data_IF_281294068444
#
_entry.id   IF_281294068444
#
_cell.length_a   1.000
_cell.length_b   1.000
_cell.length_c   1.000
_cell.angle_alpha   90.00
_cell.angle_beta   90.00
_cell.angle_gamma   90.00
#
_symmetry.space_group_name_H-M   'P 1'
#
loop_
_entity.id
_entity.type
_entity.pdbx_description
1 polymer ?
#
# COMPACT_ATOMS: atom_id res chain seq x y z
N UNK A 1 -9.64 11.30 23.88
CA UNK A 1 -9.05 10.52 22.83
C UNK A 1 -9.25 10.31 21.65
N UNK A 2 -8.73 10.90 20.59
CA UNK A 2 -9.23 10.26 19.21
C UNK A 2 -9.00 8.54 19.08
N UNK A 3 -10.08 7.87 18.63
CA UNK A 3 -10.20 6.61 18.43
C UNK A 3 -8.93 6.58 16.64
N UNK A 4 -8.47 4.78 17.04
CA UNK A 4 -7.04 4.68 16.38
C UNK A 4 -7.65 4.63 14.84
N UNK A 5 -9.13 4.48 14.83
CA UNK A 5 -9.69 4.08 13.48
C UNK A 5 -10.15 5.96 12.94
N UNK A 6 -10.72 6.99 14.17
CA UNK A 6 -10.62 8.11 13.28
C UNK A 6 -9.24 8.98 13.05
N UNK A 7 -8.56 8.13 13.77
CA UNK A 7 -7.07 8.72 13.22
C UNK A 7 -6.37 7.91 11.86
N UNK A 8 -6.83 6.66 11.75
CA UNK A 8 -6.61 6.47 10.21
C UNK A 8 -7.52 7.17 8.83
N UNK A 9 -8.66 7.35 9.88
CA UNK A 9 -9.90 8.09 8.76
C UNK A 9 -9.54 9.71 8.28
N UNK A 10 -8.57 10.14 9.69
CA UNK A 10 -8.33 11.37 9.68
C UNK A 10 -7.24 11.53 8.41
N UNK A 11 -6.33 10.72 8.19
CA UNK A 11 -5.33 10.50 7.17
C UNK A 11 -5.75 10.21 6.07
N UNK A 12 -6.50 9.54 5.58
CA UNK A 12 -7.69 9.10 4.42
C UNK A 12 -8.22 10.65 3.77
N UNK A 13 -8.87 11.29 4.75
CA UNK A 13 -9.34 12.77 4.16
C UNK A 13 -8.37 13.26 4.28
N UNK A 14 -6.86 13.58 5.10
CA UNK A 14 -6.38 14.75 4.62
C UNK A 14 -5.51 14.38 3.22
N UNK A 15 -5.59 12.73 2.80
CA UNK A 15 -4.84 12.56 1.16
C UNK A 15 -5.99 13.50 -0.27
N UNK A 16 -7.42 13.09 0.64
CA UNK A 16 -8.03 13.80 -0.61
C UNK A 16 -8.22 14.90 -0.90
N UNK A 17 -7.69 15.68 0.31
CA UNK A 17 -8.45 17.20 -0.03
C UNK A 17 -8.29 17.63 -1.01
N UNK A 18 -6.77 17.28 -2.18
CA UNK A 18 -6.18 17.89 -3.14
C UNK A 18 -7.24 17.09 -4.87
N UNK A 19 -8.20 16.38 -4.29
CA UNK A 19 -8.75 15.83 -5.14
C UNK A 19 -9.95 16.65 -5.88
N UNK A 20 -9.98 17.29 -7.32
CA UNK A 20 -11.17 17.92 -7.23
C UNK A 20 -12.33 17.35 -7.82
N UNK A 21 -12.48 16.06 -8.11
CA UNK A 21 -13.67 15.34 -8.53
C UNK A 21 -14.56 14.74 -7.23
N UNK A 22 -15.03 15.24 -6.99
CA UNK A 22 -16.19 14.99 -5.61
C UNK A 22 -16.68 13.88 -5.92
N UNK A 23 -17.22 13.36 -7.15
CA UNK A 23 -17.38 11.92 -7.50
C UNK A 23 -16.78 10.84 -6.84
N UNK A 24 -15.46 11.06 -7.53
CA UNK A 24 -14.80 10.16 -7.50
C UNK A 24 -14.17 10.32 -5.83
N UNK A 25 -13.64 11.15 -5.14
CA UNK A 25 -13.08 11.67 -3.45
C UNK A 25 -14.81 10.40 -2.80
N UNK A 26 -16.21 10.65 -3.35
CA UNK A 26 -17.09 9.82 -2.67
C UNK A 26 -16.88 8.47 -2.84
N UNK A 27 -16.80 8.24 -4.29
CA UNK A 27 -16.91 6.52 -4.79
C UNK A 27 -15.44 5.90 -3.39
N UNK A 28 -14.03 6.91 -3.68
CA UNK A 28 -13.18 6.04 -2.67
C UNK A 28 -13.43 6.00 -1.41
N UNK A 29 -14.41 6.83 -1.26
CA UNK A 29 -14.71 7.16 0.63
C UNK A 29 -15.66 5.86 0.97
N UNK A 30 -16.51 5.30 0.18
CA UNK A 30 -17.26 3.90 0.34
C UNK A 30 -17.14 3.24 0.83
N UNK A 31 -15.96 2.42 0.90
CA UNK A 31 -15.42 1.14 1.42
C UNK A 31 -15.29 1.74 3.06
N UNK A 32 -14.48 2.52 3.54
CA UNK A 32 -14.22 2.94 4.66
C UNK A 32 -15.50 3.61 5.62
N UNK A 33 -16.67 4.11 4.80
CA UNK A 33 -17.59 4.88 5.75
C UNK A 33 -18.80 3.49 5.76
N UNK A 34 -18.98 2.73 4.67
CA UNK A 34 -19.78 1.44 4.91
C UNK A 34 -18.89 0.40 6.09
N UNK A 35 -17.32 0.38 6.24
CA UNK A 35 -16.70 -0.95 7.02
C UNK A 35 -17.05 -0.25 8.70
N UNK A 36 -17.40 0.70 9.48
CA UNK A 36 -16.26 1.29 10.19
C UNK A 36 -16.25 0.36 11.53
N UNK A 37 -17.36 -1.09 11.63
CA UNK A 37 -16.45 -1.52 12.06
C UNK A 37 -15.44 -2.93 11.88
N UNK A 38 -15.30 -3.05 10.87
CA UNK A 38 -14.12 -3.93 10.31
C UNK A 38 -12.86 -2.93 10.61
N UNK A 39 -13.10 -1.84 10.07
CA UNK A 39 -11.61 -0.63 10.41
C UNK A 39 -11.23 -0.65 12.36
N UNK A 40 -12.29 -0.78 12.89
CA UNK A 40 -12.00 -0.68 14.19
C UNK A 40 -11.82 -2.24 14.93
N UNK A 41 -12.34 -3.08 14.24
CA UNK A 41 -11.05 -4.18 13.98
C UNK A 41 -9.50 -4.76 13.95
N UNK A 42 -9.40 -3.65 12.43
CA UNK A 42 -8.31 -3.37 11.68
C UNK A 42 -7.09 -2.92 12.81
N UNK A 43 -7.61 -1.86 13.24
CA UNK A 43 -6.54 -0.69 13.85
C UNK A 43 -6.75 -1.74 15.44
N UNK A 44 -7.48 -2.08 15.58
CA UNK A 44 -7.11 -3.22 17.03
C UNK A 44 -6.26 -4.47 16.39
N UNK A 45 -6.78 -4.80 15.77
CA UNK A 45 -5.44 -6.02 15.03
C UNK A 45 -4.15 -5.36 15.14
N UNK A 46 -3.81 -4.79 14.82
CA UNK A 46 -2.13 -3.46 14.76
C UNK A 46 -1.77 -3.42 16.32
N UNK A 47 -2.32 -3.24 17.29
CA UNK A 47 -2.27 -3.31 18.77
C UNK A 47 -1.95 -4.29 19.14
N UNK A 48 -2.69 -5.39 19.11
CA UNK A 48 -2.43 -6.76 19.48
C UNK A 48 -1.43 -7.12 18.75
N UNK A 49 -0.53 -6.97 17.48
CA UNK A 49 0.08 -7.63 16.74
C UNK A 49 1.75 -6.67 17.38
N UNK A 50 1.38 -5.15 18.77
CA UNK A 50 2.34 -4.46 19.10
C UNK A 50 2.05 -4.55 20.27
N UNK A 51 1.27 -5.49 20.81
CA UNK A 51 1.17 -5.59 22.32
C UNK A 51 2.01 -6.44 23.54
N UNK A 52 3.30 -7.00 22.45
CA UNK A 52 3.81 -8.52 22.85
C UNK A 52 4.83 -8.88 22.11
N UNK A 53 6.05 -9.02 22.88
CA UNK A 53 6.66 -10.37 21.91
C UNK A 53 6.13 -11.69 21.37
N UNK A 54 6.72 -11.97 20.15
CA UNK A 54 6.50 -13.06 19.56
C UNK A 54 7.72 -13.66 19.00
N UNK A 55 7.25 -15.60 18.90
CA UNK A 55 8.46 -16.42 18.58
C UNK A 55 8.56 -16.05 17.65
N UNK A 56 10.43 -16.35 17.24
CA UNK A 56 10.93 -16.54 15.53
C UNK A 56 10.00 -16.52 14.76
N UNK A 57 9.76 -18.34 14.95
CA UNK A 57 8.99 -18.92 13.99
C UNK A 57 8.01 -18.09 13.62
N UNK A 58 6.82 -17.84 14.15
CA UNK A 58 5.45 -16.69 14.07
C UNK A 58 6.20 -15.48 13.41
N UNK A 59 6.81 -15.06 13.96
CA UNK A 59 7.76 -13.49 13.04
C UNK A 59 8.11 -13.82 11.60
N UNK A 60 8.92 -15.07 11.74
CA UNK A 60 9.18 -15.14 10.42
C UNK A 60 7.77 -16.03 9.22
N UNK A 61 7.23 -16.65 9.55
CA UNK A 61 5.70 -16.66 9.25
C UNK A 61 5.05 -15.71 8.38
N UNK A 62 5.04 -14.38 9.45
CA UNK A 62 4.21 -13.14 9.56
C UNK A 62 5.16 -12.45 8.25
N UNK A 63 6.81 -12.66 8.34
CA UNK A 63 7.34 -10.99 7.31
C UNK A 63 7.47 -12.34 6.20
N UNK A 64 7.52 -13.53 6.14
CA UNK A 64 7.57 -14.07 4.78
C UNK A 64 6.20 -13.78 3.91
N UNK A 65 4.95 -13.89 4.53
CA UNK A 65 3.92 -13.53 3.47
C UNK A 65 3.27 -11.99 3.70
N UNK A 66 3.81 -11.03 4.41
CA UNK A 66 3.07 -10.16 4.40
C UNK A 66 3.23 -9.28 3.76
N UNK A 67 4.28 -8.50 3.55
CA UNK A 67 4.26 -7.92 1.84
C UNK A 67 5.64 -8.40 1.41
N UNK A 68 5.36 -8.57 -0.49
CA UNK A 68 6.34 -8.69 -1.05
C UNK A 68 6.55 -7.29 -1.56
N UNK A 69 8.09 -6.85 -1.25
CA UNK A 69 7.95 -5.54 -1.62
C UNK A 69 8.69 -5.21 -3.31
N UNK A 70 8.97 -6.40 -3.82
CA UNK A 70 9.22 -5.91 -4.76
C UNK A 70 7.32 -5.76 -6.05
N UNK A 71 6.51 -6.28 -5.21
CA UNK A 71 5.32 -6.21 -5.90
C UNK A 71 4.53 -5.13 -6.25
N UNK A 72 4.84 -4.24 -5.63
CA UNK A 72 4.07 -2.77 -5.56
C UNK A 72 5.02 -2.24 -6.90
N UNK A 73 6.10 -2.20 -7.22
CA UNK A 73 6.76 -1.49 -8.39
C UNK A 73 6.71 -2.74 -9.42
N UNK A 74 6.69 -3.87 -9.29
CA UNK A 74 6.01 -4.23 -10.70
C UNK A 74 5.30 -4.08 -11.32
N UNK A 75 3.98 -3.94 -10.35
CA UNK A 75 2.61 -3.33 -10.83
C UNK A 75 2.52 -2.12 -11.18
N UNK A 76 3.33 -1.23 -10.51
CA UNK A 76 2.75 -0.02 -11.18
C UNK A 76 4.28 0.07 -12.70
N UNK A 77 5.43 -0.91 -12.54
CA UNK A 77 5.78 -1.03 -13.80
C UNK A 77 5.14 -1.87 -15.12
N UNK A 78 4.26 -2.46 -14.67
CA UNK A 78 3.40 -2.95 -15.75
C UNK A 78 2.28 -1.79 -16.37
N UNK A 79 2.12 -1.29 -15.16
CA UNK A 79 0.86 0.02 -15.64
C UNK A 79 1.71 0.94 -16.67
N UNK A 80 2.86 1.42 -16.15
CA UNK A 80 3.77 2.23 -16.72
C UNK A 80 3.75 1.75 -18.27
N UNK A 81 4.67 0.61 -18.45
CA UNK A 81 4.72 -0.32 -19.98
C UNK A 81 2.75 -0.06 -20.45
N UNK A 82 2.04 -0.26 -20.12
CA UNK A 82 0.87 -0.58 -20.93
C UNK A 82 0.49 1.27 -21.23
N UNK A 83 0.69 1.68 -20.26
CA UNK A 83 0.24 3.72 -20.62
C UNK A 83 1.23 3.74 -21.76
N UNK A 84 2.81 3.49 -22.11
CA UNK A 84 3.32 4.18 -23.09
C UNK A 84 3.10 3.20 -24.78
N UNK A 85 2.55 1.77 -24.13
CA UNK A 85 2.00 0.98 -25.49
C UNK A 85 0.64 1.64 -26.64
N UNK A 86 -0.30 2.12 -25.11
CA UNK A 86 -1.20 2.71 -25.82
C UNK A 86 -1.07 4.15 -26.35
N UNK A 87 -0.32 4.51 -25.65
CA UNK A 87 0.59 6.26 -26.39
C UNK A 87 0.79 6.42 -27.42
N UNK A 88 1.37 5.06 -28.35
CA UNK A 88 2.16 4.94 -29.59
C UNK A 88 0.78 4.75 -30.22
N UNK A 89 -0.19 3.97 -30.14
CA UNK A 89 -1.29 3.59 -31.12
C UNK A 89 -2.71 4.50 -30.54
N UNK A 90 -2.72 5.65 -29.73
CA UNK A 90 -3.73 5.98 -29.86
C UNK A 90 -3.67 7.54 -30.92
N UNK A 91 -4.05 7.97 -31.79
CA UNK A 91 -4.48 9.09 -32.70
C UNK A 91 -4.50 10.44 -31.73
N UNK A 92 -3.42 11.75 -32.52
CA UNK A 92 -3.50 12.32 -31.91
C UNK A 92 -2.33 12.85 -31.02
N UNK A 93 -1.26 13.84 -30.84
CA UNK A 93 -0.49 14.43 -30.63
C UNK A 93 -0.62 14.83 -28.76
N UNK A 94 -1.78 15.38 -28.82
CA UNK A 94 -2.51 15.95 -27.48
C UNK A 94 -2.31 14.69 -26.51
N UNK A 95 -3.39 13.61 -27.02
CA UNK A 95 -3.43 12.67 -26.74
C UNK A 95 -2.59 11.59 -25.86
N UNK A 96 -1.32 11.56 -27.18
CA UNK A 96 -0.05 11.26 -26.42
C UNK A 96 0.56 11.28 -25.21
N UNK A 97 0.57 12.65 -25.22
CA UNK A 97 1.34 12.95 -23.96
C UNK A 97 0.36 13.50 -23.25
N UNK A 98 -0.65 13.37 -23.12
CA UNK A 98 -1.91 12.70 -21.75
C UNK A 98 -1.17 11.83 -21.07
N UNK A 99 -1.39 10.57 -22.12
CA UNK A 99 -0.53 9.07 -21.54
C UNK A 99 0.92 9.15 -21.23
N UNK A 100 1.69 10.02 -21.66
CA UNK A 100 3.04 10.03 -21.17
C UNK A 100 3.26 10.07 -20.13
N UNK A 101 2.35 11.43 -20.00
CA UNK A 101 2.13 12.47 -18.98
C UNK A 101 1.43 11.75 -17.45
N UNK A 102 0.84 10.28 -17.82
CA UNK A 102 0.22 9.48 -16.85
C UNK A 102 1.41 8.46 -16.89
N UNK A 103 2.12 8.19 -17.38
CA UNK A 103 3.05 6.90 -17.20
C UNK A 103 4.28 7.91 -16.42
N UNK A 104 4.51 9.54 -16.60
CA UNK A 104 5.42 10.03 -15.83
C UNK A 104 4.71 10.33 -14.57
N UNK A 105 3.74 9.97 -14.11
CA UNK A 105 2.62 10.11 -12.74
C UNK A 105 3.11 8.83 -12.02
N UNK A 106 2.84 7.65 -12.54
CA UNK A 106 3.35 5.98 -11.99
C UNK A 106 4.60 6.05 -12.05
N UNK A 107 5.64 6.71 -12.58
CA UNK A 107 7.31 6.69 -12.53
C UNK A 107 7.50 7.70 -11.28
N UNK A 108 6.98 8.56 -11.13
CA UNK A 108 7.33 9.11 -9.62
C UNK A 108 6.85 8.50 -8.19
N UNK A 109 6.12 7.55 -8.28
CA UNK A 109 5.46 6.24 -7.47
C UNK A 109 6.82 5.66 -7.47
N UNK A 110 7.61 4.81 -8.57
CA UNK A 110 8.66 3.73 -8.38
C UNK A 110 10.00 4.41 -8.28
N UNK A 111 9.83 5.96 -8.77
CA UNK A 111 11.20 6.50 -8.12
C UNK A 111 11.53 6.78 -6.61
N UNK A 112 10.62 6.77 -5.98
CA UNK A 112 10.35 6.90 -4.51
C UNK A 112 10.55 5.16 -4.03
N UNK A 113 9.70 4.29 -4.70
CA UNK A 113 9.61 2.57 -3.91
C UNK A 113 11.32 2.07 -4.34
N UNK A 114 11.79 1.94 -5.59
CA UNK A 114 12.88 1.38 -5.77
C UNK A 114 14.18 1.74 -5.73
N UNK A 115 14.45 3.22 -5.06
CA UNK A 115 15.14 3.64 -4.40
C UNK A 115 16.39 4.06 -5.78
N UNK A 116 15.69 4.62 -6.50
CA UNK A 116 16.69 6.09 -7.02
C UNK A 116 16.75 7.09 -5.97
N UNK A 117 15.95 6.88 -4.66
CA UNK A 117 16.42 7.23 -3.06
C UNK A 117 18.11 6.95 -3.03
N UNK A 118 18.90 6.21 -3.48
CA UNK A 118 20.60 6.55 -3.51
C UNK A 118 21.06 7.86 -4.00
N UNK A 119 20.25 8.50 -4.94
CA UNK A 119 20.58 9.70 -5.07
C UNK A 119 20.18 10.88 -4.70
N UNK A 120 18.99 10.40 -3.31
CA UNK A 120 18.43 11.08 -2.56
C UNK A 120 18.26 10.72 -1.24
N UNK A 121 19.00 9.88 -0.39
CA UNK A 121 19.76 9.05 0.48
C UNK A 121 19.24 8.41 1.20
N UNK A 122 17.92 7.90 0.52
CA UNK A 122 16.89 7.05 0.82
C UNK A 122 17.31 5.62 0.24
N UNK A 123 17.55 4.13 0.94
CA UNK A 123 17.48 3.35 0.45
C UNK A 123 16.43 2.63 -0.21
N UNK A 124 16.71 1.70 -0.98
CA UNK A 124 15.81 1.03 -1.84
C UNK A 124 14.56 0.47 -0.79
N UNK A 125 13.32 0.57 -1.38
CA UNK A 125 11.88 0.16 0.10
C UNK A 125 12.53 -1.36 -0.28
N UNK A 126 12.48 -2.57 -0.70
CA UNK A 126 12.26 -4.17 -0.41
C UNK A 126 14.05 -4.19 0.11
N UNK A 127 14.95 -3.41 0.35
CA UNK A 127 16.18 -3.23 1.41
C UNK A 127 15.48 -3.04 2.72
N UNK A 128 14.95 -1.56 2.82
CA UNK A 128 14.50 -1.22 4.25
C UNK A 128 13.71 -2.77 4.67
N UNK A 129 12.46 -3.23 3.96
CA UNK A 129 11.75 -4.10 4.29
C UNK A 129 12.47 -5.46 4.43
N UNK A 130 13.54 -5.69 3.91
CA UNK A 130 14.19 -7.03 4.47
C UNK A 130 15.04 -6.73 5.63
N UNK A 131 15.77 -5.61 5.87
CA UNK A 131 16.53 -5.46 7.06
C UNK A 131 15.78 -5.16 8.16
N UNK A 132 14.33 -4.75 8.22
CA UNK A 132 13.41 -4.59 8.95
C UNK A 132 13.01 -5.68 9.61
N UNK A 133 12.55 -7.01 8.65
CA UNK A 133 11.76 -8.05 9.12
C UNK A 133 13.64 -8.84 9.43
N UNK A 134 14.39 -9.34 9.07
CA UNK A 134 15.61 -9.51 9.94
C UNK A 134 16.14 -9.12 10.85
N UNK A 135 15.86 -8.14 10.99
CA UNK A 135 16.15 -7.41 12.63
C UNK A 135 14.83 -8.05 13.77
N UNK A 136 13.76 -7.77 13.37
CA UNK A 136 12.82 -8.40 13.94
C UNK A 136 12.61 -10.07 14.42
N UNK A 137 12.96 -10.59 13.19
CA UNK A 137 13.25 -11.87 13.50
C UNK A 137 14.31 -12.84 13.81
N UNK A 138 15.18 -11.80 14.06
CA UNK A 138 16.88 -12.26 14.49
C UNK A 138 17.60 -12.96 13.50
N UNK A 139 16.80 -13.59 12.58
CA UNK A 139 17.73 -14.20 11.51
C UNK A 139 16.88 -14.13 9.91
N UNK A 140 17.89 -14.22 8.92
CA UNK A 140 17.10 -14.26 7.62
C UNK A 140 16.26 -15.71 6.99
N UNK A 141 15.60 -16.09 8.28
CA UNK A 141 15.07 -17.17 8.15
C UNK A 141 13.80 -17.01 7.19
N UNK A 142 13.10 -15.88 7.69
CA UNK A 142 11.78 -15.67 6.79
C UNK A 142 11.94 -15.61 5.45
N UNK A 143 12.84 -15.33 5.06
CA UNK A 143 13.07 -16.25 3.65
C UNK A 143 13.03 -17.60 2.81
N UNK A 144 12.66 -17.99 3.75
CA UNK A 144 12.57 -19.56 3.32
C UNK A 144 11.02 -19.81 3.16
N UNK A 145 10.90 -19.29 1.91
CA UNK A 145 9.27 -19.53 1.74
C UNK A 145 9.01 -21.08 1.22
N UNK A 146 9.45 -22.32 1.36
CA UNK A 146 9.40 -23.30 1.29
C UNK A 146 9.01 -24.14 2.73
N UNK A 147 9.36 -23.19 4.07
CA UNK A 147 8.89 -23.25 5.27
C UNK A 147 7.80 -22.54 6.06
N UNK A 148 7.99 -21.13 5.75
CA UNK A 148 7.12 -20.38 6.29
C UNK A 148 6.10 -19.51 5.65
N UNK A 149 5.93 -19.64 3.93
CA UNK A 149 5.49 -19.27 3.39
C UNK A 149 3.54 -19.50 3.65
N UNK A 150 3.04 -18.69 3.99
CA UNK A 150 1.42 -19.53 4.54
C UNK A 150 0.05 -19.00 3.16
N UNK A 151 -0.20 -20.35 2.23
CA UNK A 151 -1.47 -19.68 1.30
C UNK A 151 -2.05 -18.52 1.30
N UNK A 152 -2.50 -18.43 2.88
CA UNK A 152 -3.86 -17.75 3.40
C UNK A 152 -3.03 -16.47 3.40
N UNK A 153 -1.46 -16.05 3.98
CA UNK A 153 -1.54 -15.02 3.61
C UNK A 153 -1.03 -14.42 2.38
N UNK A 154 -1.27 -15.14 0.74
CA UNK A 154 -1.12 -14.32 -0.55
C UNK A 154 -2.65 -14.07 -0.86
N UNK A 155 -3.70 -14.59 -0.60
CA UNK A 155 -4.73 -14.60 -1.14
C UNK A 155 -5.33 -12.92 -1.42
N UNK A 156 -4.79 -12.01 -0.41
CA UNK A 156 -5.21 -10.32 -0.73
C UNK A 156 -4.14 -9.62 -1.61
N UNK A 157 -3.03 -10.41 -1.86
CA UNK A 157 -1.67 -9.38 -2.73
C UNK A 157 -2.32 -10.62 -4.50
N UNK A 158 -2.57 -11.56 -4.26
CA UNK A 158 -3.07 -12.49 -5.61
C UNK A 158 -4.51 -11.48 -5.70
N UNK A 159 -5.22 -11.30 -5.33
CA UNK A 159 -6.26 -10.35 -5.75
C UNK A 159 -5.90 -9.02 -6.08
N UNK A 160 -5.43 -8.53 -5.40
CA UNK A 160 -5.18 -7.15 -5.84
C UNK A 160 -3.80 -7.37 -7.08
N UNK A 161 -2.84 -8.19 -7.07
CA UNK A 161 -2.13 -8.66 -8.56
C UNK A 161 -3.09 -8.50 -9.93
N UNK A 162 -4.14 -9.19 -9.55
CA UNK A 162 -5.34 -9.73 -10.58
C UNK A 162 -6.24 -8.18 -10.85
N UNK A 163 -5.61 -7.35 -9.96
CA UNK A 163 -6.90 -6.13 -10.27
C UNK A 163 -5.97 -5.09 -10.64
N UNK A 164 -4.36 -4.88 -10.52
CA UNK A 164 -3.51 -3.93 -10.67
C UNK A 164 -2.54 -4.25 -11.94
N UNK A 165 -1.74 -4.98 -12.11
CA UNK A 165 -1.03 -5.52 -13.23
C UNK A 165 -1.49 -6.76 -13.60
N UNK A 166 -2.80 -6.86 -13.86
CA UNK A 166 -3.62 -8.30 -14.71
C UNK A 166 -5.03 -7.90 -14.93
N UNK A 167 -5.20 -6.54 -14.38
CA UNK A 167 -6.39 -6.17 -14.61
C UNK A 167 -6.72 -6.07 -16.10
N UNK A 168 -8.07 -5.99 -16.93
CA UNK A 168 -8.10 -6.79 -18.07
C UNK A 168 -8.32 -5.30 -19.05
N UNK A 169 -8.43 -4.61 -18.22
CA UNK A 169 -8.12 -2.61 -19.08
C UNK A 169 -7.78 -2.06 -17.95
N UNK A 170 -6.92 -0.71 -18.44
CA UNK A 170 -5.89 -0.06 -17.94
C UNK A 170 -6.55 1.05 -16.78
N UNK A 171 -7.88 1.12 -17.37
CA UNK A 171 -8.54 2.40 -16.04
C UNK A 171 -9.07 1.26 -14.84
N UNK A 172 -9.14 0.17 -15.07
CA UNK A 172 -9.10 -0.74 -13.77
C UNK A 172 -7.88 -0.83 -12.71
N UNK A 173 -6.56 -0.70 -13.68
CA UNK A 173 -5.14 -0.84 -12.82
C UNK A 173 -5.08 0.46 -12.26
N UNK A 174 -5.49 1.85 -13.17
CA UNK A 174 -5.06 3.02 -12.14
C UNK A 174 -6.27 2.99 -11.21
N UNK A 175 -7.28 2.48 -11.12
CA UNK A 175 -8.32 2.55 -10.11
C UNK A 175 -7.98 2.28 -8.92
N UNK A 176 -7.41 0.65 -8.91
CA UNK A 176 -7.11 -0.15 -8.06
C UNK A 176 -5.60 0.69 -7.39
N UNK A 177 -4.68 1.20 -8.30
CA UNK A 177 -3.63 1.86 -7.94
C UNK A 177 -3.93 2.98 -6.93
N UNK A 178 -5.03 3.89 -7.44
CA UNK A 178 -5.26 4.94 -6.51
C UNK A 178 -5.58 4.33 -5.33
N UNK A 179 -6.91 3.23 -5.14
CA UNK A 179 -7.13 2.76 -3.71
C UNK A 179 -6.28 2.58 -3.29
N UNK A 180 -5.26 1.72 -3.24
CA UNK A 180 -4.70 1.27 -2.54
C UNK A 180 -3.10 2.14 -1.75
N UNK A 181 -3.11 3.33 -2.82
CA UNK A 181 -2.50 4.07 -2.15
C UNK A 181 -3.04 5.27 -1.08
N UNK A 182 -4.58 5.21 -1.62
CA UNK A 182 -5.49 6.02 -0.18
C UNK A 182 -5.31 5.08 0.81
N UNK A 183 -5.47 3.42 0.81
CA UNK A 183 -5.45 2.79 1.93
C UNK A 183 -4.13 2.86 2.63
N UNK A 184 -3.11 2.56 1.91
CA UNK A 184 -1.57 2.89 2.72
C UNK A 184 -1.45 4.23 3.10
N UNK A 185 -1.70 5.32 3.30
CA UNK A 185 -1.91 6.51 3.82
C UNK A 185 -2.68 6.13 5.32
N UNK A 186 -3.74 5.78 5.24
CA UNK A 186 -4.23 5.63 6.46
C UNK A 186 -3.08 4.41 7.48
N UNK A 187 -3.21 3.50 6.63
CA UNK A 187 -2.19 2.04 7.11
C UNK A 187 -1.19 2.50 7.64
N UNK A 188 -0.12 3.19 6.98
CA UNK A 188 1.07 3.50 7.64
C UNK A 188 1.68 4.19 8.50
N UNK A 189 0.29 5.49 8.31
CA UNK A 189 0.28 6.69 9.75
C UNK A 189 0.14 5.86 11.03
N UNK A 190 -0.79 5.04 10.88
CA UNK A 190 -1.37 3.87 11.84
C UNK A 190 -0.73 3.82 12.74
N UNK A 191 0.38 2.23 11.59
CA UNK A 191 0.91 1.48 12.38
C UNK A 191 2.46 1.78 12.84
N UNK A 192 3.23 2.84 12.03
CA UNK A 192 4.15 3.03 12.28
C UNK A 192 4.63 3.41 13.77
N UNK A 193 4.30 4.12 14.56
CA UNK A 193 4.30 4.44 15.75
C UNK A 193 3.89 3.49 16.55
N UNK A 194 3.15 2.46 16.41
CA UNK A 194 3.13 1.28 17.16
C UNK A 194 3.92 0.27 17.33
N UNK A 195 4.38 0.16 15.80
CA UNK A 195 5.42 -0.74 15.49
C UNK A 195 6.74 -0.14 16.28
N UNK A 196 7.15 1.14 16.11
CA UNK A 196 7.80 1.30 17.02
C UNK A 196 8.05 1.82 18.48
N UNK A 197 6.75 1.88 19.36
CA UNK A 197 6.55 1.53 20.50
C UNK A 197 6.75 0.10 21.28
N UNK A 198 6.77 -0.74 20.36
CA UNK A 198 6.55 -2.31 20.38
C UNK A 198 8.31 -2.64 20.28
N UNK A 199 8.80 -2.56 19.13
CA UNK A 199 10.39 -1.89 19.32
C UNK A 199 10.92 -2.05 20.27
N UNK A 200 10.93 -1.16 20.93
CA UNK A 200 11.27 -0.10 22.47
C UNK A 200 11.31 -0.70 23.40
N UNK A 201 9.56 -1.10 23.77
CA UNK A 201 9.17 -1.36 24.95
C UNK A 201 9.34 -3.12 24.94
N UNK A 202 8.49 -3.42 24.26
CA UNK A 202 8.45 -5.17 24.24
C UNK A 202 10.22 -5.80 23.62
N UNK A 203 10.50 -5.37 22.51
CA UNK A 203 11.40 -5.76 22.47
C UNK A 203 12.75 -5.61 22.99
N UNK A 204 12.68 -4.29 23.76
CA UNK A 204 14.08 -3.56 24.36
C UNK A 204 15.01 -3.18 23.05
N UNK A 205 14.88 -2.63 22.09
CA UNK A 205 15.66 -1.70 20.92
C UNK A 205 15.50 -0.14 21.82
N UNK A 206 16.89 -0.16 21.85
CA UNK A 206 17.62 1.63 21.93
C UNK A 206 16.81 2.29 21.23
N UNK A 207 16.04 3.83 21.09
CA UNK A 207 15.51 4.37 20.47
C UNK A 207 15.71 4.73 19.16
N UNK A 208 17.14 4.70 18.69
CA UNK A 208 17.64 5.05 17.65
C UNK A 208 17.75 3.54 16.52
N UNK A 209 18.01 2.22 17.33
CA UNK A 209 17.65 1.72 16.56
C UNK A 209 16.38 1.00 16.40
N UNK A 210 15.15 0.94 16.95
CA UNK A 210 13.77 1.11 16.97
C UNK A 210 14.03 1.91 15.76
N UNK A 211 14.02 2.94 15.37
CA UNK A 211 13.87 3.77 14.00
C UNK A 211 14.61 3.41 13.29
N UNK A 212 15.55 3.00 13.01
CA UNK A 212 16.59 2.20 12.31
C UNK A 212 15.90 1.08 11.52
N UNK A 213 15.44 0.04 12.52
CA UNK A 213 14.86 -1.19 12.00
C UNK A 213 13.26 -0.97 11.54
N UNK A 214 12.09 0.16 11.84
CA UNK A 214 11.37 -0.17 11.56
C UNK A 214 11.57 1.55 9.95
N UNK A 215 13.01 1.44 9.70
CA UNK A 215 12.95 2.10 8.58
C UNK A 215 12.02 1.88 7.19
N UNK A 216 11.64 0.70 6.79
CA UNK A 216 10.34 0.56 6.02
C UNK A 216 9.15 1.53 6.25
N UNK A 217 8.78 1.14 7.49
CA UNK A 217 7.32 2.07 7.67
C UNK A 217 7.90 3.40 7.45
N UNK A 218 8.78 3.75 7.91
CA UNK A 218 9.18 5.40 8.40
C UNK A 218 8.99 6.05 7.03
N UNK A 219 9.52 5.53 5.88
CA UNK A 219 9.31 5.96 4.13
C UNK A 219 8.03 5.96 3.77
N UNK A 220 7.26 5.06 4.36
CA UNK A 220 5.92 5.12 4.27
C UNK A 220 4.81 5.92 4.77
N UNK A 221 5.35 7.00 5.65
CA UNK A 221 4.83 7.58 7.05
C UNK A 221 4.51 8.95 6.40
N UNK A 222 3.51 9.57 6.87
CA UNK A 222 3.49 11.40 6.73
C UNK A 222 3.02 11.40 4.86
N UNK A 223 3.48 12.27 4.82
CA UNK A 223 3.29 12.58 3.18
C UNK A 223 3.40 11.81 1.86
N UNK A 224 4.17 10.65 1.98
CA UNK A 224 4.55 10.00 1.02
C UNK A 224 3.52 9.46 0.22
N UNK A 225 3.01 8.46 1.00
CA UNK A 225 1.52 7.79 0.51
C UNK A 225 0.52 8.68 0.13
N UNK A 226 -0.05 9.68 0.66
CA UNK A 226 -0.71 11.21 0.16
C UNK A 226 -0.08 11.67 -1.34
N UNK A 227 0.96 11.55 -1.71
CA UNK A 227 2.17 12.02 -2.74
C UNK A 227 1.84 10.64 -3.69
N UNK A 228 1.58 9.58 -3.53
CA UNK A 228 1.64 8.39 -4.53
C UNK A 228 0.30 8.27 -4.75
N UNK A 229 -0.94 8.65 -3.48
CA UNK A 229 -2.39 8.20 -4.03
C UNK A 229 -2.64 9.54 -4.94
N UNK A 230 -2.19 10.64 -4.91
CA UNK A 230 -2.34 12.02 -5.96
C UNK A 230 -1.18 11.92 -7.31
N UNK A 231 -0.53 11.02 -7.32
CA UNK A 231 0.24 10.66 -8.67
C UNK A 231 -0.95 9.78 -9.30
N UNK A 232 -1.07 8.46 -8.79
CA UNK A 232 -1.72 7.83 -9.10
C UNK A 232 -3.64 8.45 -9.59
N UNK A 233 -4.39 9.27 -8.60
CA UNK A 233 -5.33 9.89 -9.22
C UNK A 233 -5.34 11.08 -10.30
N UNK A 234 -3.96 11.75 -10.54
CA UNK A 234 -3.24 12.33 -12.04
C UNK A 234 -3.29 11.19 -12.88
N UNK A 235 -2.84 10.36 -12.59
CA UNK A 235 -2.37 8.87 -14.08
C UNK A 235 -3.71 8.46 -14.24
N UNK A 236 -5.33 8.22 -13.25
CA UNK A 236 -6.29 8.11 -13.72
C UNK A 236 -6.98 9.31 -14.87
N UNK A 237 -6.83 10.43 -14.08
CA UNK A 237 -7.41 11.87 -14.74
C UNK A 237 -7.05 11.75 -16.44
N UNK A 238 -5.66 11.50 -16.55
CA UNK A 238 -5.02 12.19 -17.96
C UNK A 238 -5.35 10.95 -18.50
N UNK A 239 -5.06 9.73 -17.87
CA UNK A 239 -5.69 8.67 -18.87
C UNK A 239 -7.07 8.77 -19.52
N UNK A 240 -7.87 8.92 -18.72
CA UNK A 240 -9.63 8.87 -19.10
C UNK A 240 -10.00 10.09 -19.98
N UNK A 241 -8.95 11.50 -19.63
CA UNK A 241 -9.31 12.51 -20.58
C UNK A 241 -8.28 11.78 -21.98
N UNK A 242 -7.49 11.28 -22.23
CA UNK A 242 -6.67 10.61 -23.47
C UNK A 242 -7.61 10.13 -24.12
N UNK A 243 -8.32 8.71 -23.50
CA UNK A 243 -9.35 8.16 -24.13
C UNK A 243 -10.25 8.30 -24.19
N UNK A 244 -11.24 9.59 -23.78
CA UNK A 244 -12.40 9.31 -23.71
C UNK A 244 -13.13 8.50 -23.00
N UNK A 245 -12.40 7.64 -22.31
CA UNK A 245 -13.09 6.59 -20.49
C UNK A 245 -13.73 7.10 -19.79
N UNK A 246 -14.80 7.21 -19.90
CA UNK A 246 -15.81 7.54 -18.70
C UNK A 246 -15.04 6.70 -17.14
N UNK A 247 -14.92 7.89 -15.97
CA UNK A 247 -14.88 7.03 -15.04
C UNK A 247 -16.14 6.06 -14.33
N UNK A 248 -16.28 4.65 -14.12
CA UNK A 248 -17.26 4.29 -13.28
C UNK A 248 -17.36 4.12 -11.75
N UNK A 249 -17.88 5.50 -11.37
CA UNK A 249 -18.14 5.72 -10.28
C UNK A 249 -18.58 4.78 -9.35
N UNK A 250 -19.51 3.79 -9.42
CA UNK A 250 -20.49 2.86 -8.94
C UNK A 250 -19.55 1.83 -8.98
N UNK A 251 -18.54 1.49 -9.52
CA UNK A 251 -17.31 -0.03 -10.00
C UNK A 251 -16.26 0.98 -8.69
N UNK A 252 -16.05 2.05 -8.76
CA UNK A 252 -14.69 2.30 -7.39
C UNK A 252 -15.60 2.41 -6.44
N UNK A 253 -16.56 2.48 -6.00
CA UNK A 253 -17.50 2.57 -4.60
C UNK A 253 -17.27 1.31 -4.29
N UNK A 254 -17.96 -0.21 -5.27
CA UNK A 254 -18.04 -1.36 -4.94
C UNK A 254 -16.73 -2.14 -5.26
N UNK A 255 -15.51 -1.35 -5.81
CA UNK A 255 -13.83 -2.05 -5.46
C UNK A 255 -13.50 -1.40 -4.15
N UNK A 256 -14.19 -0.03 -3.61
CA UNK A 256 -13.53 1.01 -2.33
C UNK A 256 -13.86 -0.57 -1.44
N UNK A 257 -15.34 -0.71 -1.23
CA UNK A 257 -15.80 -1.47 -0.07
C UNK A 257 -14.94 -3.40 -0.52
N UNK A 258 -14.75 -3.87 -1.38
CA UNK A 258 -14.48 -5.08 -1.35
C UNK A 258 -13.10 -4.35 -0.75
N UNK A 259 -11.96 -4.12 -1.30
CA UNK A 259 -10.79 -3.46 -0.78
C UNK A 259 -10.58 -3.80 0.52
N UNK A 260 -11.57 -2.70 1.61
CA UNK A 260 -11.61 -2.58 2.98
C UNK A 260 -11.71 -3.82 3.26
N UNK A 261 -12.88 -4.66 2.85
CA UNK A 261 -13.68 -5.92 3.88
C UNK A 261 -12.06 -7.02 3.06
N UNK A 262 -11.22 -7.30 2.50
CA UNK A 262 -10.38 -7.64 1.95
C UNK A 262 -9.29 -7.57 3.22
N UNK A 263 -8.62 -6.18 2.89
CA UNK A 263 -7.38 -5.88 3.72
C UNK A 263 -7.80 -6.29 5.17
N UNK A 264 -9.12 -5.80 5.74
CA UNK A 264 -9.07 -6.08 7.06
C UNK A 264 -8.80 -7.60 7.54
N UNK A 265 -9.68 -8.51 6.70
CA UNK A 265 -9.83 -10.10 6.90
C UNK A 265 -8.29 -10.25 6.21
N UNK A 266 -7.76 -9.88 5.93
CA UNK A 266 -6.35 -9.88 5.47
C UNK A 266 -5.53 -9.96 7.02
N UNK A 267 -5.67 -8.68 7.86
CA UNK A 267 -4.79 -8.28 8.43
C UNK A 267 -5.10 -9.49 9.93
N UNK A 268 -6.13 -9.77 9.88
CA UNK A 268 -6.54 -10.44 11.03
C UNK A 268 -5.65 -12.30 10.55
N UNK A 269 -6.03 -12.43 9.09
CA UNK A 269 -5.21 -13.72 9.20
C UNK A 269 -3.97 -13.91 9.27
N UNK A 270 -3.41 -12.72 9.23
CA UNK A 270 -1.81 -12.31 9.29
C UNK A 270 -1.18 -12.59 10.68
N UNK A 271 -2.34 -11.66 11.49
CA UNK A 271 -2.18 -11.68 13.35
C UNK A 271 -2.27 -13.05 13.39
N UNK A 272 -3.17 -14.06 13.14
CA UNK A 272 -3.65 -15.38 13.64
C UNK A 272 -2.05 -16.05 13.16
N UNK A 273 -0.95 -16.17 12.54
CA UNK A 273 0.07 -16.76 12.57
C UNK A 273 0.92 -16.86 13.74
N UNK A 274 0.81 -15.11 14.55
CA UNK A 274 1.98 -14.82 15.72
C UNK A 274 1.26 -15.84 16.76
N UNK A 275 2.04 -16.63 17.18
CA UNK A 275 2.42 -16.94 18.17
C UNK A 275 2.76 -17.12 19.36
N UNK A 276 2.82 -17.42 20.49
CA UNK A 276 3.63 -17.28 21.54
C UNK A 276 5.03 -18.08 21.60
#
# INVERSE_FOLDING_TARGET
MESSREAFIGYVHQALVDVEDRNLVEALLTGFENNPGLLDGYCLTYQRMTSRPWSEDSLCTFFCGWRSPDGAAHAVSSIIVRLLQESAELPGDDNQLKLLAAARHCGEIIVEDVGLGEMHGHPHHSKLYQRMASAICGSDNWRLQDKYLNPITKEFSTWVGAKRPLAPNLVEALEMMALTELFNTGEYNLMTPLWKNWLRESCGYPAGEANRIAGFLSVHCGAVEARHFRHATEALRLYTQATGQQIDYRRIAALSDEYVVRACAHLEKMASVLKE
#
